data_IF_231763570292
#
_entry.id   IF_231763570292
#
_cell.length_a   1.000
_cell.length_b   1.000
_cell.length_c   1.000
_cell.angle_alpha   90.00
_cell.angle_beta   90.00
_cell.angle_gamma   90.00
#
_symmetry.space_group_name_H-M   'P 1'
#
loop_
_entity.id
_entity.type
_entity.pdbx_description
1 polymer ?
#
# COMPACT_ATOMS: atom_id res chain seq x y z
N UNK A 1 0.92 28.33 6.06
CA UNK A 1 0.17 27.58 7.24
C UNK A 1 1.14 27.49 7.74
N UNK A 2 0.64 27.77 9.57
CA UNK A 2 1.71 28.16 10.93
C UNK A 2 1.65 26.98 11.29
N UNK A 3 2.52 26.92 12.54
CA UNK A 3 3.02 25.65 13.35
C UNK A 3 1.88 25.09 14.17
N UNK A 4 0.92 25.84 14.47
CA UNK A 4 -0.47 25.90 15.37
C UNK A 4 -1.45 25.52 14.26
N UNK A 5 -1.85 26.10 13.25
CA UNK A 5 -2.94 25.55 11.91
C UNK A 5 -2.09 24.02 11.51
N UNK A 6 -1.13 23.19 11.80
CA UNK A 6 -0.83 22.50 11.44
C UNK A 6 -0.72 21.12 12.27
N UNK A 7 -0.70 22.04 13.51
CA UNK A 7 -0.93 20.77 14.62
C UNK A 7 -2.54 20.65 14.96
N UNK A 8 -3.26 21.77 14.61
CA UNK A 8 -5.11 21.50 15.15
C UNK A 8 -5.68 20.78 13.49
N UNK A 9 -4.64 20.96 12.67
CA UNK A 9 -5.07 19.32 11.31
C UNK A 9 -4.48 18.29 11.71
N UNK A 10 -3.71 17.77 12.59
CA UNK A 10 -3.23 16.93 12.65
C UNK A 10 -3.87 16.05 13.84
N UNK A 11 -4.13 16.85 14.81
CA UNK A 11 -5.19 16.58 15.58
C UNK A 11 -6.54 15.66 14.92
N UNK A 12 -7.42 16.25 13.89
CA UNK A 12 -8.44 15.91 13.22
C UNK A 12 -7.94 14.42 12.35
N UNK A 13 -6.70 14.52 12.03
CA UNK A 13 -6.31 12.83 10.86
C UNK A 13 -6.68 11.95 12.02
N UNK A 14 -7.55 10.71 11.63
CA UNK A 14 -7.43 9.42 11.95
C UNK A 14 -6.87 8.58 11.70
N UNK A 15 -6.19 8.79 10.22
CA UNK A 15 -5.55 7.52 9.27
C UNK A 15 -4.26 8.22 8.41
N UNK A 16 -3.12 7.68 8.42
CA UNK A 16 -1.85 7.90 7.58
C UNK A 16 -1.96 7.07 6.17
N UNK A 17 -1.94 7.61 5.24
CA UNK A 17 -1.42 7.13 3.76
C UNK A 17 -0.07 7.24 3.98
N UNK A 18 0.81 6.18 3.17
CA UNK A 18 2.29 6.38 3.35
C UNK A 18 2.38 5.13 1.91
N UNK A 19 3.20 6.21 1.26
CA UNK A 19 4.36 5.97 0.32
C UNK A 19 5.21 4.92 1.30
N UNK A 20 5.97 4.14 0.02
CA UNK A 20 6.77 2.87 1.20
C UNK A 20 8.41 3.39 0.40
N UNK A 21 8.76 3.02 -0.68
CA UNK A 21 10.42 3.47 -1.59
C UNK A 21 10.44 5.28 -1.38
N UNK A 22 11.71 5.19 -0.09
CA UNK A 22 11.63 6.82 -0.24
C UNK A 22 11.08 7.63 0.46
N UNK A 23 10.01 7.00 1.63
CA UNK A 23 9.38 7.33 2.35
C UNK A 23 9.30 7.23 3.43
N UNK A 24 9.15 5.34 3.95
CA UNK A 24 9.08 4.66 4.97
C UNK A 24 10.87 4.32 5.15
N UNK A 25 11.15 3.60 4.06
CA UNK A 25 12.69 3.00 4.16
C UNK A 25 13.04 3.40 2.42
N UNK A 26 14.65 2.97 2.52
CA UNK A 26 15.50 3.16 1.16
C UNK A 26 15.71 1.91 1.29
N UNK A 27 15.77 0.64 0.23
CA UNK A 27 16.21 -0.38 -0.14
C UNK A 27 15.42 -1.33 0.64
N UNK A 28 16.74 -2.24 1.76
CA UNK A 28 16.03 -2.83 2.76
C UNK A 28 16.15 -2.36 4.44
N UNK A 29 16.28 -0.87 4.27
CA UNK A 29 17.17 -0.25 5.25
C UNK A 29 15.44 0.80 5.58
N UNK A 30 14.96 1.24 6.62
CA UNK A 30 14.07 1.65 7.27
C UNK A 30 14.88 3.13 7.83
N UNK A 31 14.18 4.45 6.95
CA UNK A 31 14.55 6.06 7.67
C UNK A 31 14.67 5.62 9.50
N UNK A 32 15.50 6.47 10.19
CA UNK A 32 15.23 6.70 11.52
C UNK A 32 14.28 6.89 12.33
N UNK A 33 13.45 7.88 11.56
CA UNK A 33 12.17 8.04 12.06
C UNK A 33 11.08 7.32 12.01
N UNK A 34 11.27 5.87 11.20
CA UNK A 34 9.87 5.69 10.60
C UNK A 34 9.22 4.66 11.62
N UNK A 35 10.07 4.03 12.96
CA UNK A 35 9.64 3.45 13.86
C UNK A 35 8.91 3.92 14.78
N UNK A 36 9.60 5.17 15.17
CA UNK A 36 8.80 6.26 16.22
C UNK A 36 7.45 6.86 15.30
N UNK A 37 7.60 7.24 14.41
CA UNK A 37 5.86 7.45 13.58
C UNK A 37 5.18 6.74 13.65
N UNK A 38 5.44 5.54 13.04
CA UNK A 38 4.14 4.42 13.51
C UNK A 38 3.62 4.36 14.60
N UNK A 39 4.69 4.21 15.73
CA UNK A 39 4.24 4.08 17.05
C UNK A 39 3.80 5.15 17.36
N UNK A 40 4.06 6.41 17.57
CA UNK A 40 3.21 7.76 18.04
C UNK A 40 1.65 7.31 17.66
N UNK A 41 2.03 7.03 16.15
CA UNK A 41 0.52 6.85 15.40
C UNK A 41 -0.60 6.05 16.20
N UNK A 42 0.09 4.81 15.94
CA UNK A 42 -0.37 3.78 16.93
C UNK A 42 -0.44 4.45 17.95
N UNK A 43 -0.43 4.64 19.27
CA UNK A 43 -1.00 4.91 20.84
C UNK A 43 -1.38 6.11 20.44
N UNK A 44 -1.80 7.31 19.49
CA UNK A 44 -2.57 8.21 19.44
C UNK A 44 -3.81 7.88 18.55
N UNK A 45 -3.90 6.61 18.46
CA UNK A 45 -5.51 5.83 18.13
C UNK A 45 -5.37 6.56 16.05
N UNK A 46 -4.37 6.86 15.73
CA UNK A 46 -4.52 6.56 14.74
C UNK A 46 -4.34 5.66 13.64
N UNK A 47 -4.89 5.69 12.91
CA UNK A 47 -4.52 3.85 11.75
C UNK A 47 -3.46 4.40 10.55
N UNK A 48 -2.68 3.24 10.14
CA UNK A 48 -1.67 3.60 9.15
C UNK A 48 -2.03 2.59 7.98
N UNK A 49 -1.67 3.19 7.27
CA UNK A 49 -2.45 2.56 5.45
C UNK A 49 -0.82 2.81 4.77
N UNK A 50 -0.21 1.88 3.76
CA UNK A 50 0.67 1.96 3.00
C UNK A 50 0.44 1.62 1.74
N UNK A 51 0.72 2.60 0.81
CA UNK A 51 0.61 2.58 -0.52
C UNK A 51 1.68 2.52 -1.47
N UNK A 52 1.93 1.98 -2.91
CA UNK A 52 2.83 1.89 -3.35
C UNK A 52 2.46 1.75 -5.10
N UNK A 53 2.67 2.71 -5.91
CA UNK A 53 2.79 2.29 -7.06
C UNK A 53 3.69 1.39 -7.95
N UNK A 54 4.90 0.80 -7.02
CA UNK A 54 5.64 -0.66 -7.26
C UNK A 54 4.90 -1.65 -7.81
N UNK A 55 4.78 -1.79 -9.26
CA UNK A 55 3.68 -2.90 -10.02
C UNK A 55 3.99 -4.74 -10.02
N UNK A 56 5.63 -3.73 -9.27
CA UNK A 56 6.51 -5.29 -9.52
C UNK A 56 6.30 -6.16 -8.58
N UNK A 57 5.44 -6.60 -7.45
CA UNK A 57 5.17 -7.29 -6.62
C UNK A 57 4.04 -7.19 -6.01
N UNK A 58 3.17 -8.09 -5.19
CA UNK A 58 1.79 -8.37 -4.79
C UNK A 58 1.84 -7.88 -3.51
N UNK A 59 0.83 -7.52 -2.77
CA UNK A 59 0.79 -6.88 -1.26
C UNK A 59 1.05 -8.04 -0.42
N UNK A 60 1.23 -9.31 -0.49
CA UNK A 60 2.10 -10.35 0.16
C UNK A 60 3.31 -10.15 0.31
N UNK A 61 4.25 -9.63 -0.94
CA UNK A 61 5.69 -9.27 -0.63
C UNK A 61 6.13 -8.14 -0.32
N UNK A 62 5.04 -7.28 0.22
CA UNK A 62 5.53 -5.98 0.69
C UNK A 62 5.12 -6.25 2.39
N UNK A 63 4.22 -7.11 2.41
CA UNK A 63 4.11 -7.12 4.28
C UNK A 63 5.07 -7.84 5.15
N UNK A 64 5.68 -8.89 3.73
CA UNK A 64 6.99 -9.53 4.33
C UNK A 64 8.34 -9.02 4.44
N UNK A 65 8.26 -7.97 3.29
CA UNK A 65 9.38 -6.84 3.61
C UNK A 65 9.14 -5.85 4.59
N UNK A 66 8.12 -5.56 5.13
CA UNK A 66 8.10 -4.91 5.98
C UNK A 66 8.10 -5.49 7.37
N UNK A 67 7.59 -6.53 7.55
CA UNK A 67 7.81 -7.81 8.49
C UNK A 67 8.83 -7.58 9.06
N UNK A 68 10.24 -8.18 8.23
CA UNK A 68 11.38 -8.34 7.97
C UNK A 68 12.02 -7.48 8.73
N UNK A 69 11.53 -6.02 8.30
CA UNK A 69 12.21 -4.49 8.96
C UNK A 69 11.37 -4.46 10.26
N UNK A 70 11.10 -5.72 11.03
CA UNK A 70 10.49 -5.00 12.34
C UNK A 70 9.05 -3.78 12.37
N UNK A 71 8.32 -3.97 10.96
CA UNK A 71 7.04 -3.46 11.00
C UNK A 71 5.91 -4.84 10.41
N UNK A 72 4.82 -5.00 11.43
CA UNK A 72 4.10 -5.63 11.42
C UNK A 72 2.52 -4.89 10.65
N UNK A 73 1.51 -5.48 9.52
CA UNK A 73 1.02 -4.77 9.00
C UNK A 73 0.04 -6.41 7.90
N UNK A 74 -1.54 -5.69 7.86
CA UNK A 74 -2.09 -6.67 7.15
C UNK A 74 -2.44 -6.42 6.23
N UNK A 75 -3.52 -7.43 5.30
CA UNK A 75 -3.87 -7.01 3.28
C UNK A 75 -4.52 -6.11 3.41
N UNK A 76 -5.49 -5.69 4.28
CA UNK A 76 -6.95 -4.69 5.06
C UNK A 76 -5.63 -3.26 4.66
N UNK A 77 -4.70 -3.28 5.02
CA UNK A 77 -3.90 -1.92 5.29
C UNK A 77 -2.66 -1.57 4.31
N UNK A 78 -2.79 -2.50 3.10
CA UNK A 78 -1.59 -2.47 2.31
C UNK A 78 -1.86 -2.37 0.65
N UNK A 79 -2.37 -1.03 -0.10
CA UNK A 79 -2.53 -0.87 -1.42
C UNK A 79 -1.86 -0.91 -2.69
N UNK A 80 -1.88 -1.61 -3.14
CA UNK A 80 -0.85 -1.54 -4.45
C UNK A 80 -1.55 -0.82 -6.03
N UNK A 81 -1.25 -0.28 -6.60
CA UNK A 81 -1.70 0.58 -7.90
C UNK A 81 -2.50 -1.11 -8.79
N UNK A 82 -1.64 -2.05 -8.85
CA UNK A 82 -2.59 -3.22 -9.49
C UNK A 82 -3.53 -3.82 -8.46
N UNK A 83 -3.78 -3.77 -7.27
CA UNK A 83 -4.75 -3.95 -6.93
C UNK A 83 -6.45 -2.61 -7.25
N UNK A 84 -6.02 -1.39 -7.32
CA UNK A 84 -6.33 -0.28 -7.64
C UNK A 84 -7.00 -0.44 -8.75
N UNK A 85 -6.31 -0.89 -9.82
CA UNK A 85 -6.18 -0.65 -11.38
C UNK A 85 -7.28 -1.75 -11.54
N UNK A 86 -7.25 -3.08 -10.71
CA UNK A 86 -8.26 -4.09 -11.17
C UNK A 86 -9.68 -4.27 -10.59
N UNK A 87 -9.80 -3.45 -9.19
CA UNK A 87 -10.75 -2.74 -8.91
C UNK A 87 -11.76 -2.20 -9.89
N UNK A 88 -10.77 -1.27 -10.56
CA UNK A 88 -11.35 0.25 -11.33
C UNK A 88 -12.02 -0.76 -12.81
N UNK A 89 -11.17 -1.84 -12.85
CA UNK A 89 -11.10 -2.74 -14.33
C UNK A 89 -12.73 -3.40 -14.06
N UNK A 90 -12.87 -4.00 -12.87
CA UNK A 90 -13.89 -5.04 -12.64
C UNK A 90 -15.40 -4.09 -12.07
N UNK A 91 -15.04 -3.07 -11.96
CA UNK A 91 -16.02 -2.20 -11.68
C UNK A 91 -16.42 -1.29 -13.39
N UNK A 92 -15.87 -1.20 -14.10
CA UNK A 92 -16.03 -0.52 -15.25
C UNK A 92 -16.57 -1.83 -16.23
N UNK A 93 -16.37 -2.57 -16.29
CA UNK A 93 -15.90 -3.87 -17.36
C UNK A 93 -16.30 -5.05 -16.73
N UNK A 94 -17.65 -5.20 -15.47
CA UNK A 94 -18.68 -6.26 -15.05
C UNK A 94 -18.05 -8.04 -16.13
N UNK A 95 -17.74 -8.81 -15.73
CA UNK A 95 -17.62 -9.55 -16.36
C UNK A 95 -16.78 -9.69 -17.61
N UNK A 96 -15.98 -8.71 -17.99
CA UNK A 96 -14.93 -8.65 -19.00
C UNK A 96 -13.86 -8.97 -18.75
N UNK A 97 -12.91 -9.13 -19.42
CA UNK A 97 -11.12 -9.84 -19.96
C UNK A 97 -10.58 -9.31 -19.95
N UNK A 98 -9.50 -8.91 -18.97
CA UNK A 98 -8.46 -8.18 -19.24
C UNK A 98 -7.27 -8.50 -19.48
N UNK A 99 -6.22 -8.28 -20.52
CA UNK A 99 -5.30 -8.39 -20.90
C UNK A 99 -4.06 -7.71 -19.84
N UNK A 100 -3.27 -8.61 -19.13
CA UNK A 100 -2.00 -8.05 -18.58
C UNK A 100 -0.69 -8.56 -18.94
N UNK A 101 -0.05 -7.68 -19.06
CA UNK A 101 1.01 -7.20 -19.09
C UNK A 101 2.35 -6.89 -17.96
N UNK A 102 3.28 -7.70 -17.48
CA UNK A 102 3.86 -7.47 -16.24
C UNK A 102 4.43 -8.52 -15.77
N UNK A 103 4.95 -8.20 -14.62
CA UNK A 103 5.69 -9.26 -13.83
C UNK A 103 4.31 -10.55 -13.41
N UNK A 104 5.20 -11.80 -12.81
CA UNK A 104 3.75 -12.96 -12.32
C UNK A 104 2.84 -12.38 -11.13
N UNK A 105 3.34 -11.46 -10.44
CA UNK A 105 2.66 -10.93 -9.08
C UNK A 105 1.19 -9.61 -9.55
N UNK A 106 1.41 -9.15 -10.32
CA UNK A 106 0.18 -9.11 -10.50
C UNK A 106 -1.37 -9.95 -10.92
N UNK A 107 -1.04 -11.10 -11.70
CA UNK A 107 -2.08 -11.95 -12.18
C UNK A 107 -2.58 -12.39 -11.29
N UNK A 108 -1.85 -12.73 -9.90
CA UNK A 108 -2.86 -13.12 -8.48
C UNK A 108 -4.09 -12.72 -7.93
N UNK A 109 -3.80 -11.21 -8.31
CA UNK A 109 -5.16 -10.80 -7.93
C UNK A 109 -6.48 -10.39 -9.21
N UNK A 110 -5.91 -10.81 -10.23
CA UNK A 110 -7.12 -10.83 -11.27
C UNK A 110 -7.90 -12.35 -11.18
N UNK A 111 -7.37 -13.19 -10.42
CA UNK A 111 -8.27 -14.58 -10.84
C UNK A 111 -9.35 -14.13 -9.99
N UNK A 112 -9.51 -13.62 -9.07
CA UNK A 112 -10.31 -13.13 -7.86
C UNK A 112 -11.41 -12.32 -8.22
N UNK A 113 -11.57 -11.47 -9.67
CA UNK A 113 -11.88 -10.17 -9.95
C UNK A 113 -12.95 -10.52 -11.30
N UNK A 114 -11.91 -10.66 -12.15
CA UNK A 114 -11.91 -10.55 -13.76
C UNK A 114 -11.28 -11.89 -14.28
N UNK A 115 -12.06 -12.86 -14.96
CA UNK A 115 -11.39 -13.65 -15.98
C UNK A 115 -10.45 -12.55 -16.69
N UNK A 116 -9.34 -13.48 -17.06
CA UNK A 116 -8.17 -12.56 -17.42
C UNK A 116 -6.93 -13.53 -18.07
N UNK A 117 -6.19 -13.06 -18.99
CA UNK A 117 -5.14 -13.51 -19.71
C UNK A 117 -3.86 -12.71 -19.21
N UNK A 118 -2.73 -12.86 -18.88
CA UNK A 118 -1.55 -12.56 -18.64
C UNK A 118 -0.24 -12.93 -19.93
N UNK A 119 0.58 -11.96 -19.27
CA UNK A 119 1.81 -11.95 -20.00
C UNK A 119 3.21 -11.34 -19.69
N UNK A 120 4.04 -11.96 -19.18
CA UNK A 120 5.07 -11.54 -18.63
C UNK A 120 6.23 -11.30 -19.51
#
# INVERSE_FOLDING_TARGET
MNSEEKRQLLRRVRGFVLDMDGTIYLGNELFPFTKAFLEAAGRTGRETFFFTNNSSKNAACYIEKLRGMGIETDAGRMFTSNQVAVRHLAARFPGGRAFILGTPYPVSYTHLTLPTTSRV
#
